data_IF_532636342372
#
_entry.id   IF_532636342372
#
_cell.length_a   1.000
_cell.length_b   1.000
_cell.length_c   1.000
_cell.angle_alpha   90.00
_cell.angle_beta   90.00
_cell.angle_gamma   90.00
#
_symmetry.space_group_name_H-M   'P 1'
#
loop_
_entity.id
_entity.type
_entity.pdbx_description
1 polymer ?
#
# COMPACT_ATOMS: atom_id res chain seq x y z
N UNK A 1 6.02 -6.53 -55.98
CA UNK A 1 6.44 -5.59 -54.42
C UNK A 1 5.84 -6.34 -53.48
N UNK A 2 6.34 -6.78 -52.54
CA UNK A 2 6.06 -7.69 -51.41
C UNK A 2 6.38 -6.21 -50.25
N UNK A 3 5.09 -5.65 -49.62
CA UNK A 3 5.64 -4.70 -48.24
C UNK A 3 5.40 -5.96 -47.10
N UNK A 4 6.89 -6.03 -46.46
CA UNK A 4 6.80 -6.36 -45.68
C UNK A 4 6.26 -6.34 -44.92
N UNK A 5 5.28 -6.19 -44.29
CA UNK A 5 3.95 -5.87 -42.68
C UNK A 5 5.48 -5.95 -41.46
N UNK A 6 5.84 -4.78 -40.69
CA UNK A 6 6.57 -5.31 -39.77
C UNK A 6 5.69 -5.39 -39.06
N UNK A 7 5.07 -6.64 -37.99
CA UNK A 7 4.66 -6.83 -36.55
C UNK A 7 5.23 -6.09 -35.66
N UNK A 8 5.20 -5.08 -35.09
CA UNK A 8 5.75 -4.89 -33.69
C UNK A 8 5.02 -5.18 -32.92
N UNK A 9 5.54 -6.60 -31.86
CA UNK A 9 5.22 -7.20 -30.71
C UNK A 9 4.38 -6.12 -29.38
N UNK A 10 3.20 -5.56 -29.72
CA UNK A 10 2.25 -4.71 -28.78
C UNK A 10 2.87 -5.79 -27.51
N UNK A 11 3.83 -5.46 -26.83
CA UNK A 11 4.25 -5.78 -25.30
C UNK A 11 3.02 -5.66 -24.45
N UNK A 12 2.18 -6.63 -23.62
CA UNK A 12 1.25 -6.73 -22.96
C UNK A 12 1.89 -6.07 -21.80
N UNK A 13 1.87 -4.66 -21.52
CA UNK A 13 2.50 -4.11 -20.77
C UNK A 13 1.09 -3.61 -19.61
N UNK A 14 1.06 -4.81 -18.57
CA UNK A 14 -0.02 -4.95 -17.68
C UNK A 14 0.44 -3.48 -17.16
N UNK A 15 -0.76 -2.55 -17.43
CA UNK A 15 -1.17 -1.43 -16.54
C UNK A 15 -0.97 -1.87 -15.03
N UNK A 16 0.05 -0.66 -14.20
CA UNK A 16 0.32 -0.84 -12.78
C UNK A 16 -1.06 -0.73 -12.21
N UNK A 17 -1.97 -1.54 -11.83
CA UNK A 17 -3.32 -1.40 -11.26
C UNK A 17 -2.59 -0.15 -10.30
N UNK A 18 -3.53 0.81 -10.29
CA UNK A 18 -3.40 2.00 -9.70
C UNK A 18 -4.25 1.38 -7.92
N UNK A 19 -3.23 0.92 -7.49
CA UNK A 19 -3.77 0.60 -5.93
C UNK A 19 -4.59 1.66 -5.25
N UNK A 20 -5.74 1.75 -4.92
CA UNK A 20 -6.45 2.59 -4.26
C UNK A 20 -5.75 3.79 -3.74
N UNK A 21 -5.25 4.83 -3.63
CA UNK A 21 -4.83 5.90 -2.83
C UNK A 21 -4.11 5.40 -1.68
N UNK A 22 -4.66 5.07 -0.74
CA UNK A 22 -4.90 4.48 0.51
C UNK A 22 -4.00 3.14 0.70
N UNK A 23 -2.94 2.54 -0.04
CA UNK A 23 -1.46 1.50 -0.12
C UNK A 23 -0.30 2.29 -0.25
N UNK A 24 -0.02 1.40 0.58
CA UNK A 24 1.66 1.69 0.23
C UNK A 24 2.70 0.55 -0.86
N UNK A 25 2.58 1.24 -1.33
CA UNK A 25 3.63 0.55 -2.66
C UNK A 25 4.93 0.61 -1.98
N UNK A 26 5.58 1.92 -1.74
CA UNK A 26 7.05 1.44 -1.40
C UNK A 26 7.49 2.34 -0.42
N UNK A 27 8.82 2.26 0.55
CA UNK A 27 8.90 3.33 1.96
C UNK A 27 8.50 4.60 1.83
N UNK A 28 7.62 4.57 3.10
CA UNK A 28 6.97 6.35 3.06
C UNK A 28 6.56 6.56 2.20
N UNK A 29 5.46 5.54 1.53
CA UNK A 29 3.98 6.53 0.81
C UNK A 29 4.43 6.43 -0.41
N UNK A 30 3.02 6.49 -1.15
CA UNK A 30 2.99 6.56 -2.68
C UNK A 30 4.08 8.10 -3.58
N UNK A 31 4.31 8.87 -2.23
CA UNK A 31 5.21 9.68 -2.56
C UNK A 31 6.91 9.25 -2.23
N UNK A 32 6.85 8.69 -1.27
CA UNK A 32 8.16 8.53 -0.53
C UNK A 32 8.87 9.49 0.94
N UNK A 33 7.78 10.79 0.73
CA UNK A 33 7.71 11.46 1.82
C UNK A 33 7.50 11.15 3.53
N UNK A 34 6.71 9.95 3.79
CA UNK A 34 6.18 9.73 4.71
C UNK A 34 4.66 10.17 5.16
N UNK A 35 4.57 11.09 4.02
CA UNK A 35 3.03 11.69 4.12
C UNK A 35 1.77 10.87 4.28
N UNK A 36 0.89 10.44 4.54
CA UNK A 36 -0.37 9.91 4.60
C UNK A 36 -1.30 10.65 3.48
N UNK A 37 -1.51 10.23 2.61
CA UNK A 37 -2.69 11.24 1.66
C UNK A 37 -4.18 10.65 2.18
N UNK A 38 -5.02 11.44 2.04
CA UNK A 38 -6.21 11.15 2.12
C UNK A 38 -6.40 10.26 3.83
N UNK A 39 -5.62 11.21 4.73
CA UNK A 39 -5.71 10.49 5.94
C UNK A 39 -7.47 11.03 6.88
N UNK A 40 -7.72 9.48 6.91
CA UNK A 40 -9.21 10.10 7.90
C UNK A 40 -8.98 11.05 8.62
N UNK A 41 -10.13 11.56 8.64
CA UNK A 41 -10.61 12.39 10.57
C UNK A 41 -10.25 11.57 11.56
N UNK A 42 -8.66 11.23 11.89
CA UNK A 42 -8.87 10.98 13.13
C UNK A 42 -9.41 11.25 14.50
N UNK A 43 -10.61 10.93 14.58
CA UNK A 43 -11.13 11.33 15.93
C UNK A 43 -10.16 11.41 17.59
N UNK A 44 -9.61 12.73 17.15
CA UNK A 44 -8.82 13.40 18.30
C UNK A 44 -9.40 14.09 19.27
N UNK A 45 -10.77 14.76 18.74
CA UNK A 45 -11.46 15.65 19.08
C UNK A 45 -12.57 15.42 19.51
N UNK A 46 -12.86 14.51 20.23
CA UNK A 46 -14.51 14.04 21.01
C UNK A 46 -14.44 12.37 21.92
N UNK A 47 -13.69 12.93 23.23
CA UNK A 47 -14.25 12.63 24.32
C UNK A 47 -13.82 11.13 24.88
N UNK A 48 -14.10 9.82 23.42
CA UNK A 48 -13.60 8.19 24.28
C UNK A 48 -12.69 7.96 23.09
N UNK A 49 -11.85 8.33 22.45
CA UNK A 49 -11.00 8.46 21.57
C UNK A 49 -10.56 7.03 20.34
N UNK A 50 -9.67 6.58 20.26
CA UNK A 50 -9.99 5.25 19.22
C UNK A 50 -10.23 4.41 20.34
N UNK A 51 -10.94 3.23 19.61
CA UNK A 51 -11.51 2.07 20.38
C UNK A 51 -10.51 1.05 20.06
N UNK A 52 -9.90 -0.07 20.84
CA UNK A 52 -8.92 -0.98 20.74
C UNK A 52 -10.20 -2.19 19.75
N UNK A 53 -9.74 -2.37 18.64
CA UNK A 53 -10.47 -3.54 18.01
C UNK A 53 -10.30 -4.84 18.21
N UNK A 54 -8.64 -5.27 18.03
CA UNK A 54 -8.00 -6.25 18.05
C UNK A 54 -6.63 -6.30 18.93
N UNK A 55 -5.88 -7.38 19.46
CA UNK A 55 -4.56 -7.35 19.50
C UNK A 55 -4.10 -8.92 19.58
N UNK A 56 -2.74 -9.00 19.72
CA UNK A 56 -1.89 -9.70 19.54
C UNK A 56 -0.46 -9.91 19.97
N UNK A 57 -0.23 -10.89 21.07
CA UNK A 57 1.20 -11.16 21.57
C UNK A 57 2.27 -11.38 20.82
N UNK A 58 3.04 -10.65 20.20
CA UNK A 58 3.98 -10.84 19.27
C UNK A 58 5.78 -11.23 19.47
N UNK A 59 5.94 -11.50 21.04
CA UNK A 59 6.98 -11.59 21.91
C UNK A 59 8.45 -10.46 21.51
N UNK A 60 9.54 -10.88 22.33
CA UNK A 60 10.51 -9.87 22.26
C UNK A 60 11.31 -9.82 20.79
N UNK A 61 11.60 -8.74 20.32
CA UNK A 61 12.62 -7.94 19.47
C UNK A 61 12.20 -7.11 18.77
N UNK A 62 13.14 -6.47 17.38
CA UNK A 62 13.36 -5.20 16.69
C UNK A 62 12.73 -5.82 15.55
N UNK A 63 11.06 -5.47 15.24
CA UNK A 63 10.82 -6.03 13.32
C UNK A 63 9.75 -4.82 13.56
N UNK A 64 10.12 -4.52 12.09
CA UNK A 64 8.91 -3.57 11.13
C UNK A 64 7.35 -3.86 11.24
N UNK A 65 6.22 -3.47 11.03
CA UNK A 65 4.72 -3.65 10.96
C UNK A 65 4.75 -3.59 9.64
N UNK A 66 3.86 -4.16 9.09
CA UNK A 66 3.52 -4.32 7.40
C UNK A 66 2.21 -4.87 7.61
N UNK A 67 1.23 -4.35 6.50
CA UNK A 67 0.04 -5.00 5.97
C UNK A 67 0.11 -5.38 4.19
N UNK A 68 -0.30 -6.86 4.27
CA UNK A 68 -0.59 -7.21 3.03
C UNK A 68 -1.67 -7.78 2.92
N UNK A 69 -2.38 -8.24 1.68
CA UNK A 69 -3.63 -9.47 1.60
C UNK A 69 -4.58 -9.31 2.99
N UNK A 70 -5.08 -8.57 3.64
CA UNK A 70 -5.84 -8.48 4.68
C UNK A 70 -5.07 -9.03 5.86
N UNK A 71 -3.47 -9.34 5.83
CA UNK A 71 -2.47 -10.03 6.45
C UNK A 71 -1.89 -8.55 7.68
N UNK A 72 -1.28 -8.98 8.49
CA UNK A 72 -0.52 -7.95 9.12
C UNK A 72 0.93 -9.42 9.82
N UNK A 73 2.38 -8.50 9.48
CA UNK A 73 3.25 -9.31 9.39
C UNK A 73 4.76 -8.35 10.65
N UNK A 74 5.28 -9.11 11.16
CA UNK A 74 6.50 -8.57 11.51
C UNK A 74 7.58 -9.05 10.64
N UNK A 75 8.49 -8.30 10.31
CA UNK A 75 9.61 -8.37 9.60
C UNK A 75 11.11 -8.49 10.56
#
# INVERSE_FOLDING_TARGET
MSLLRILLPIGLFAAPEWTDGRDWPRWRGPLGDGTWIDAPAIASEGGNGLVRIWQQPVGGGYSGITAADGRVYTM
#
